data_IF_708963229592
#
_entry.id   IF_708963229592
#
_cell.length_a   1.000
_cell.length_b   1.000
_cell.length_c   1.000
_cell.angle_alpha   90.00
_cell.angle_beta   90.00
_cell.angle_gamma   90.00
#
_symmetry.space_group_name_H-M   'P 1'
#
loop_
_entity.id
_entity.type
_entity.pdbx_description
1 polymer ?
#
# COMPACT_ATOMS: atom_id res chain seq x y z
N UNK A 1 18.49 -2.99 -19.08
CA UNK A 1 18.34 -3.90 -18.16
C UNK A 1 16.90 -4.01 -18.34
N UNK A 2 16.88 -5.20 -17.96
CA UNK A 2 15.64 -5.72 -17.86
C UNK A 2 15.04 -5.39 -16.03
N UNK A 3 13.77 -4.48 -15.55
CA UNK A 3 13.44 -4.39 -14.23
C UNK A 3 12.52 -5.90 -13.69
N UNK A 4 13.34 -6.32 -12.69
CA UNK A 4 12.50 -7.52 -11.94
C UNK A 4 10.97 -7.20 -11.87
N UNK A 5 10.25 -8.32 -11.92
CA UNK A 5 8.41 -7.54 -11.55
C UNK A 5 8.84 -7.73 -10.64
N UNK A 6 9.00 -8.13 -9.21
CA UNK A 6 8.95 -7.26 -7.87
C UNK A 6 8.89 -6.15 -7.60
N UNK A 7 10.11 -5.14 -8.61
CA UNK A 7 10.21 -3.70 -8.96
C UNK A 7 8.93 -3.52 -9.20
N UNK A 8 8.82 -4.03 -10.45
CA UNK A 8 7.24 -2.70 -11.23
C UNK A 8 6.34 -3.59 -10.21
N UNK A 9 6.03 -4.25 -9.51
CA UNK A 9 4.77 -4.23 -8.53
C UNK A 9 4.42 -3.41 -8.18
N UNK A 10 6.00 -2.91 -7.08
CA UNK A 10 6.02 -2.31 -6.06
C UNK A 10 6.10 -0.58 -6.39
N UNK A 11 6.37 -0.49 -8.02
CA UNK A 11 6.04 1.24 -8.74
C UNK A 11 5.15 0.96 -9.06
N UNK A 12 4.08 0.37 -9.36
CA UNK A 12 2.51 -0.14 -9.46
C UNK A 12 2.21 0.52 -8.41
N UNK A 13 2.48 -0.48 -6.99
CA UNK A 13 1.27 0.21 -5.92
C UNK A 13 2.32 1.80 -5.68
N UNK A 14 3.25 2.12 -5.68
CA UNK A 14 3.41 3.37 -5.43
C UNK A 14 2.97 4.71 -6.21
N UNK A 15 2.83 4.39 -7.67
CA UNK A 15 2.01 5.08 -8.88
C UNK A 15 0.65 5.03 -8.27
N UNK A 16 0.05 3.80 -7.92
CA UNK A 16 -1.61 4.21 -7.60
C UNK A 16 -1.62 5.11 -6.57
N UNK A 17 -1.08 4.63 -5.21
CA UNK A 17 -1.46 5.07 -3.84
C UNK A 17 -0.87 6.79 -4.29
N UNK A 18 -0.50 7.05 -4.53
CA UNK A 18 0.30 8.67 -4.97
C UNK A 18 -1.41 9.42 -5.68
N UNK A 19 -1.91 8.44 -6.51
CA UNK A 19 -3.53 9.36 -6.74
C UNK A 19 -4.51 9.61 -5.78
N UNK A 20 -3.99 9.13 -4.18
CA UNK A 20 -4.87 9.55 -3.34
C UNK A 20 -4.56 10.96 -3.08
N UNK A 21 -5.49 11.92 -3.23
CA UNK A 21 -5.69 13.06 -3.35
C UNK A 21 -6.90 13.78 -3.03
N UNK A 22 -7.35 13.39 -2.46
CA UNK A 22 -9.09 13.69 -1.33
C UNK A 22 -9.57 14.01 -2.90
N UNK A 23 -9.74 13.88 -3.69
CA UNK A 23 -10.53 14.12 -5.11
C UNK A 23 -11.51 12.38 -5.49
N UNK A 24 -12.29 12.75 -6.62
CA UNK A 24 -13.08 11.07 -6.79
C UNK A 24 -11.48 9.92 -7.36
N UNK A 25 -12.28 9.12 -6.97
CA UNK A 25 -11.15 8.08 -7.45
C UNK A 25 -11.49 7.39 -8.77
N UNK A 26 -9.68 7.39 -9.34
CA UNK A 26 -9.90 7.06 -11.02
C UNK A 26 -10.12 5.65 -10.96
N UNK A 27 -10.79 4.67 -9.98
CA UNK A 27 -10.67 2.92 -10.72
C UNK A 27 -12.60 3.10 -10.24
N UNK A 28 -13.28 4.44 -9.58
CA UNK A 28 -14.79 4.27 -8.87
C UNK A 28 -15.01 5.73 -8.85
N UNK A 29 -16.03 6.05 -9.90
CA UNK A 29 -16.64 7.49 -9.45
C UNK A 29 -17.39 7.79 -8.27
N UNK A 30 -17.99 6.95 -7.71
CA UNK A 30 -18.40 6.62 -6.16
C UNK A 30 -17.82 6.49 -5.36
N UNK A 31 -16.67 6.61 -5.12
CA UNK A 31 -15.51 6.61 -4.23
C UNK A 31 -14.78 8.38 -4.28
N UNK A 32 -14.90 8.78 -3.50
CA UNK A 32 -14.08 9.97 -2.58
C UNK A 32 -13.16 9.63 -2.14
N UNK A 33 -11.77 9.73 -2.19
CA UNK A 33 -10.57 9.51 -1.30
C UNK A 33 -10.86 10.56 0.09
N UNK A 34 -10.28 9.95 1.04
CA UNK A 34 -10.87 11.05 2.10
C UNK A 34 -9.67 11.90 2.74
N UNK A 35 -8.59 11.58 2.25
CA UNK A 35 -7.52 11.60 2.41
C UNK A 35 -6.71 12.49 1.24
N UNK A 36 -5.90 13.55 0.93
CA UNK A 36 -5.05 13.96 0.15
C UNK A 36 -3.64 13.86 0.55
N UNK A 37 -2.79 12.70 -0.10
CA UNK A 37 -1.48 12.26 0.51
C UNK A 37 -0.42 13.71 -0.25
N UNK A 38 -0.88 14.41 -0.70
CA UNK A 38 0.03 15.22 -1.82
C UNK A 38 1.30 14.34 -2.28
N UNK A 39 0.73 13.10 -3.09
CA UNK A 39 2.45 12.45 -3.61
C UNK A 39 3.04 12.19 -2.46
N UNK A 40 3.32 12.05 -1.29
CA UNK A 40 3.86 11.94 -0.06
C UNK A 40 3.76 10.04 0.10
N UNK A 41 4.22 9.17 -0.86
CA UNK A 41 4.23 7.96 -0.93
C UNK A 41 5.40 7.35 -1.29
N UNK A 42 6.31 6.66 -0.71
CA UNK A 42 7.66 6.34 -0.77
C UNK A 42 8.15 5.09 -0.55
N UNK A 43 8.87 4.60 -1.14
CA UNK A 43 9.64 3.22 -1.45
C UNK A 43 10.77 2.98 -0.37
N UNK A 44 10.56 2.87 1.13
CA UNK A 44 10.93 2.82 1.66
C UNK A 44 10.10 2.82 3.19
N UNK A 45 10.41 2.03 4.22
CA UNK A 45 10.28 2.46 5.77
C UNK A 45 10.90 3.39 6.64
N UNK A 46 10.02 3.68 7.05
CA UNK A 46 10.44 4.95 8.37
C UNK A 46 9.52 4.78 9.73
N UNK A 47 10.50 4.88 10.27
CA UNK A 47 9.71 4.81 11.68
C UNK A 47 9.34 6.42 12.02
N UNK A 48 7.94 6.71 12.72
CA UNK A 48 7.83 8.02 13.51
C UNK A 48 8.53 8.86 13.27
N UNK A 49 9.89 9.04 14.17
CA UNK A 49 10.92 9.97 14.57
C UNK A 49 11.51 10.28 13.31
N UNK A 50 11.71 9.69 12.10
CA UNK A 50 11.75 9.96 11.02
C UNK A 50 11.13 10.86 9.93
N UNK A 51 9.88 10.63 9.71
CA UNK A 51 8.83 11.17 9.18
C UNK A 51 8.76 12.70 9.27
N UNK A 52 8.67 13.39 8.16
CA UNK A 52 8.49 15.12 8.22
C UNK A 52 7.55 15.30 7.23
N UNK A 53 6.70 14.12 6.70
CA UNK A 53 5.89 15.23 5.74
C UNK A 53 4.76 14.12 6.64
N UNK A 54 3.08 14.94 6.39
CA UNK A 54 1.83 14.73 7.36
C UNK A 54 0.95 14.79 6.41
N UNK A 55 -0.30 13.67 5.53
CA UNK A 55 -0.29 12.27 5.81
C UNK A 55 1.16 11.69 4.78
N UNK A 56 1.59 10.41 5.50
CA UNK A 56 2.76 10.28 4.42
C UNK A 56 2.49 8.58 4.09
N UNK A 57 3.33 7.58 3.33
CA UNK A 57 3.22 6.69 3.25
C UNK A 57 4.09 5.81 2.58
N UNK A 58 4.72 4.42 3.25
CA UNK A 58 5.96 3.82 3.02
C UNK A 58 5.63 2.64 2.76
N UNK A 59 6.47 1.62 1.73
CA UNK A 59 6.22 0.58 1.25
C UNK A 59 7.42 -0.28 1.13
N UNK A 60 7.67 -1.21 1.74
CA UNK A 60 9.06 -2.27 1.27
C UNK A 60 8.42 -3.58 1.31
N UNK A 61 8.80 -4.13 0.06
CA UNK A 61 8.57 -5.33 0.08
C UNK A 61 9.77 -6.34 0.95
N UNK A 62 9.17 -7.18 1.52
CA UNK A 62 9.45 -8.26 2.33
C UNK A 62 10.07 -9.69 1.59
N UNK A 63 9.47 -10.50 2.40
CA UNK A 63 9.87 -11.89 2.30
C UNK A 63 8.86 -12.07 0.43
N UNK A 64 9.70 -13.00 -0.41
CA UNK A 64 9.25 -13.60 -1.70
C UNK A 64 8.87 -14.68 -1.46
N UNK A 65 8.14 -15.77 -1.45
CA UNK A 65 8.23 -17.40 -1.39
C UNK A 65 7.37 -17.76 -2.93
N UNK A 66 8.61 -18.58 -3.37
CA UNK A 66 8.76 -18.98 -5.03
C UNK A 66 7.71 -20.35 -4.87
N UNK A 67 6.73 -20.62 -5.61
CA UNK A 67 6.22 -22.59 -6.03
C UNK A 67 6.54 -22.62 -7.43
N UNK A 68 7.08 -23.08 -7.67
CA UNK A 68 7.21 -24.01 -9.12
C UNK A 68 6.01 -25.57 -8.90
N UNK A 69 5.29 -25.56 -10.22
CA UNK A 69 4.39 -26.23 -10.68
C UNK A 69 5.21 -27.42 -11.54
N UNK A 70 4.23 -28.67 -11.78
CA UNK A 70 4.51 -29.51 -12.92
C UNK A 70 4.16 -28.29 -14.14
N UNK A 71 3.75 -27.45 -14.79
CA UNK A 71 3.60 -26.66 -15.90
C UNK A 71 4.97 -25.79 -16.49
N UNK A 72 6.01 -26.15 -15.53
CA UNK A 72 7.01 -25.56 -16.02
C UNK A 72 6.68 -23.92 -15.34
N UNK A 73 5.49 -23.71 -14.62
CA UNK A 73 5.59 -22.32 -14.01
C UNK A 73 5.76 -21.75 -12.77
N UNK A 74 6.63 -21.26 -12.73
CA UNK A 74 6.73 -20.69 -11.52
C UNK A 74 5.76 -19.47 -10.76
N UNK A 75 5.79 -19.55 -9.38
CA UNK A 75 4.36 -18.41 -9.42
C UNK A 75 5.43 -17.94 -7.70
N UNK A 76 4.94 -16.65 -7.51
CA UNK A 76 5.53 -15.75 -6.49
C UNK A 76 4.38 -15.53 -5.42
N UNK A 77 4.43 -15.80 -4.01
CA UNK A 77 3.98 -14.82 -3.31
C UNK A 77 5.08 -13.46 -2.66
N UNK A 78 4.40 -12.99 -2.92
CA UNK A 78 5.16 -11.69 -2.13
C UNK A 78 4.69 -11.28 -0.60
N UNK A 79 5.22 -10.63 -0.21
CA UNK A 79 4.65 -9.66 1.56
C UNK A 79 5.35 -8.62 1.26
N UNK A 80 4.60 -7.69 1.55
CA UNK A 80 4.91 -6.71 1.73
C UNK A 80 4.26 -5.54 2.95
N UNK A 81 5.08 -4.39 3.49
CA UNK A 81 4.45 -3.63 4.32
C UNK A 81 4.38 -2.40 3.77
N UNK A 82 3.16 -1.62 4.05
CA UNK A 82 2.70 -0.15 4.09
C UNK A 82 2.30 0.33 5.68
N UNK A 83 3.28 1.21 5.71
CA UNK A 83 2.81 2.28 6.80
C UNK A 83 2.57 3.17 6.18
N UNK A 84 1.49 3.99 7.36
CA UNK A 84 0.91 5.03 7.11
C UNK A 84 1.08 6.10 8.22
N UNK A 85 1.25 7.15 7.95
CA UNK A 85 1.36 8.28 8.93
C UNK A 85 0.59 9.52 9.12
N UNK A 86 -0.01 9.78 10.16
CA UNK A 86 -1.00 11.02 9.98
C UNK A 86 -0.89 11.68 11.20
N UNK A 87 -1.28 13.07 10.95
CA UNK A 87 -0.91 14.37 12.21
C UNK A 87 -2.31 14.65 12.24
N UNK A 88 -2.52 14.72 13.41
CA UNK A 88 -4.05 15.31 13.59
C UNK A 88 -4.49 16.13 15.26
N UNK A 89 -4.10 17.06 15.55
CA UNK A 89 -3.90 17.48 17.27
C UNK A 89 -5.61 16.84 18.11
N UNK A 90 -6.19 16.58 17.07
CA UNK A 90 -7.59 16.24 17.99
C UNK A 90 -7.78 15.03 17.78
N UNK A 91 -7.55 14.21 16.30
CA UNK A 91 -8.81 13.32 15.83
C UNK A 91 -7.55 12.07 14.99
N UNK A 92 -6.18 11.82 15.56
CA UNK A 92 -5.55 11.08 14.52
C UNK A 92 -5.74 9.82 14.37
N UNK A 93 -6.47 9.10 15.32
CA UNK A 93 -7.20 7.89 15.33
C UNK A 93 -8.11 7.59 14.32
N UNK A 94 -9.03 8.66 13.73
CA UNK A 94 -10.31 8.79 12.44
C UNK A 94 -9.55 8.87 11.59
N UNK A 95 -8.23 9.69 11.54
CA UNK A 95 -7.09 10.35 10.25
C UNK A 95 -6.81 9.19 9.89
N UNK A 96 -6.22 8.29 10.62
CA UNK A 96 -5.74 6.80 10.14
C UNK A 96 -6.52 5.83 9.67
N UNK A 97 -7.70 5.85 10.41
CA UNK A 97 -8.64 4.83 9.80
C UNK A 97 -9.25 5.14 8.71
N UNK A 98 -9.06 6.67 8.01
CA UNK A 98 -9.51 7.07 6.97
C UNK A 98 -8.29 6.79 6.00
N UNK A 99 -7.51 6.94 6.09
CA UNK A 99 -6.13 7.00 5.11
C UNK A 99 -6.14 5.50 5.06
N UNK A 100 -6.26 4.36 5.80
CA UNK A 100 -6.19 2.91 5.77
C UNK A 100 -7.38 2.37 4.83
N UNK A 101 -8.34 3.09 4.90
CA UNK A 101 -9.64 2.68 3.94
C UNK A 101 -9.22 3.29 2.67
N UNK A 102 -8.93 4.86 2.51
CA UNK A 102 -8.41 5.03 1.06
C UNK A 102 -6.99 3.63 0.49
N UNK A 103 -6.38 3.56 1.06
CA UNK A 103 -5.41 2.69 1.17
C UNK A 103 -6.00 0.91 0.47
N UNK A 104 -7.17 0.34 1.15
CA UNK A 104 -8.02 -0.59 0.96
C UNK A 104 -8.78 -0.30 -0.38
N UNK A 105 -8.98 0.59 -0.58
CA UNK A 105 -9.51 0.69 -1.94
C UNK A 105 -8.71 0.62 -3.00
N UNK A 106 -7.55 1.07 -3.11
CA UNK A 106 -6.39 1.44 -4.20
C UNK A 106 -6.11 -0.38 -4.25
N UNK A 107 -5.95 -0.59 -3.32
CA UNK A 107 -5.57 -2.55 -3.12
C UNK A 107 -6.26 -3.25 -4.01
N UNK A 108 -7.63 -3.12 -3.37
CA UNK A 108 -8.57 -4.03 -4.05
C UNK A 108 -8.94 -3.75 -5.72
N UNK A 109 -8.90 -2.83 -5.92
CA UNK A 109 -9.29 -2.26 -7.61
C UNK A 109 -7.83 -2.31 -8.19
N UNK A 110 -6.87 -2.47 -7.72
CA UNK A 110 -5.33 -2.20 -8.82
C UNK A 110 -5.23 -3.66 -9.22
N UNK A 111 -5.85 -4.46 -8.25
CA UNK A 111 -5.87 -5.99 -8.96
C UNK A 111 -6.60 -6.20 -10.59
N UNK A 112 -7.69 -5.81 -10.20
CA UNK A 112 -8.25 -5.68 -11.63
C UNK A 112 -8.11 -5.13 -13.05
N UNK A 113 -7.19 -4.15 -12.40
CA UNK A 113 -6.15 -3.78 -13.75
C UNK A 113 -4.96 -4.10 -14.39
N UNK A 114 -4.68 -4.64 -13.32
CA UNK A 114 -2.86 -5.02 -13.18
C UNK A 114 -2.50 -5.75 -14.31
N UNK A 115 -1.24 -5.80 -15.21
CA UNK A 115 -0.95 -6.25 -16.37
C UNK A 115 0.51 -6.75 -16.35
N UNK A 116 0.91 -6.68 -15.22
CA UNK A 116 2.25 -7.15 -14.32
C UNK A 116 2.19 -8.78 -13.91
N UNK A 117 1.19 -9.27 -14.56
CA UNK A 117 1.26 -10.61 -14.26
C UNK A 117 0.71 -11.10 -12.45
N UNK A 118 0.24 -9.91 -12.61
CA UNK A 118 -0.46 -10.05 -11.05
C UNK A 118 -1.76 -11.12 -11.00
N UNK A 119 -1.42 -11.92 -9.77
CA UNK A 119 -2.98 -13.18 -9.75
C UNK A 119 -4.14 -12.32 -8.93
N UNK A 120 -3.95 -11.90 -7.77
CA UNK A 120 -4.48 -11.38 -6.43
C UNK A 120 -3.15 -10.27 -5.92
N UNK A 121 -3.99 -9.13 -5.43
CA UNK A 121 -3.67 -8.53 -3.81
C UNK A 121 -4.26 -8.81 -2.88
N UNK A 122 -3.99 -9.15 -1.75
CA UNK A 122 -4.70 -9.48 -0.64
C UNK A 122 -4.15 -8.60 0.86
N UNK A 123 -4.70 -8.55 1.48
CA UNK A 123 -4.78 -7.60 2.56
C UNK A 123 -4.75 -8.78 3.61
N UNK A 124 -3.83 -9.27 4.61
CA UNK A 124 -3.19 -10.08 4.92
C UNK A 124 -3.63 -9.44 6.74
N UNK A 125 -2.99 -8.47 7.01
CA UNK A 125 -3.35 -7.56 8.60
C UNK A 125 -3.44 -6.19 8.13
N UNK A 126 -4.02 -5.52 9.02
CA UNK A 126 -4.31 -4.89 9.52
C UNK A 126 -4.14 -3.44 10.83
N UNK A 127 -3.21 -3.06 11.43
CA UNK A 127 -2.73 -2.86 12.65
C UNK A 127 -3.01 -0.88 12.60
N UNK A 128 -3.12 -0.54 13.64
CA UNK A 128 -3.27 0.72 14.58
C UNK A 128 -2.31 0.99 15.65
N UNK A 129 -2.03 2.02 16.08
CA UNK A 129 -1.28 2.42 16.71
C UNK A 129 -2.31 2.90 18.05
N UNK A 130 -3.87 2.77 18.11
CA UNK A 130 -4.68 3.10 19.20
C UNK A 130 -4.33 4.29 19.92
N UNK A 131 -4.10 4.96 19.53
CA UNK A 131 -3.91 6.39 19.56
C UNK A 131 -2.88 6.57 20.77
N UNK A 132 -1.77 5.62 20.49
CA UNK A 132 -1.24 5.20 21.70
C UNK A 132 0.19 6.74 21.63
N UNK A 133 0.66 7.14 20.15
CA UNK A 133 1.18 8.21 19.32
C UNK A 133 0.45 9.56 19.16
N UNK A 134 -0.39 9.72 19.74
CA UNK A 134 -1.09 10.98 19.08
C UNK A 134 -0.40 12.18 19.82
N UNK A 135 -0.05 13.34 19.11
CA UNK A 135 -1.11 13.51 18.00
C UNK A 135 -0.92 12.88 16.35
N UNK A 136 0.06 11.78 16.88
CA UNK A 136 0.53 11.26 15.51
C UNK A 136 -0.83 9.80 15.46
N UNK A 137 -1.27 9.23 14.11
CA UNK A 137 -1.68 8.31 13.82
C UNK A 137 -0.77 7.10 13.12
N UNK A 138 -0.32 6.27 13.57
CA UNK A 138 0.27 5.43 12.54
C UNK A 138 -0.08 4.02 12.16
N UNK A 139 -1.00 3.20 11.40
CA UNK A 139 -1.24 2.64 10.69
C UNK A 139 -0.13 1.68 9.44
N UNK A 140 -0.45 0.24 9.57
CA UNK A 140 0.50 -0.75 8.99
C UNK A 140 -0.20 -1.76 8.39
N UNK A 141 -0.66 -1.76 6.97
CA UNK A 141 -0.95 -2.89 6.32
C UNK A 141 -0.02 -3.81 5.95
N UNK A 142 -0.49 -4.95 6.32
CA UNK A 142 0.46 -6.26 5.36
C UNK A 142 -0.23 -6.68 4.38
N UNK A 143 0.25 -6.62 3.21
CA UNK A 143 -0.27 -7.41 2.07
C UNK A 143 0.36 -8.33 1.18
N UNK A 144 -0.43 -9.45 0.84
CA UNK A 144 -0.04 -10.27 0.06
C UNK A 144 -0.28 -10.52 -1.46
N UNK A 145 0.63 -10.32 -2.42
CA UNK A 145 0.90 -10.77 -3.62
C UNK A 145 1.16 -11.49 -4.45
N UNK A 146 0.19 -12.34 -5.00
CA UNK A 146 0.57 -13.05 -6.25
C UNK A 146 0.42 -13.11 -7.35
N UNK A 147 1.59 -13.51 -7.91
CA UNK A 147 2.27 -13.30 -9.24
C UNK A 147 2.64 -14.57 -9.97
N UNK A 148 2.90 -14.10 -11.04
CA UNK A 148 3.41 -15.59 -12.23
C UNK A 148 4.66 -14.37 -12.57
N UNK A 149 6.02 -15.51 -12.59
CA UNK A 149 7.19 -15.26 -13.05
C UNK A 149 7.55 -15.53 -14.21
N UNK A 150 6.75 -16.58 -14.31
CA UNK A 150 7.34 -17.06 -16.19
C UNK A 150 5.90 -18.51 -16.86
#
# INVERSE_FOLDING_TARGET
MATSRRTEIIDLLVTELKKINGQVSTFDSDYTYNTNLFNNVYRKLKFLDEVNDFPSVYIAAGTEIRDFNSENLTTATLDDTIRAYVFSDDNSQDKIDELVQDIEHVIYRIGDNSSKGVQQFSIANISADEGLVAPYGLGEIEITIDYILV
#
